data_IF_759240061614
#
_entry.id   IF_759240061614
#
_cell.length_a   1.000
_cell.length_b   1.000
_cell.length_c   1.000
_cell.angle_alpha   90.00
_cell.angle_beta   90.00
_cell.angle_gamma   90.00
#
_symmetry.space_group_name_H-M   'P 1'
#
loop_
_entity.id
_entity.type
_entity.pdbx_description
1 polymer ?
#
# COMPACT_ATOMS: atom_id res chain seq x y z
N UNK A 1 67.07 39.57 79.10
CA UNK A 1 66.84 39.43 80.25
C UNK A 1 65.74 39.62 81.07
N UNK A 2 65.44 38.73 81.99
CA UNK A 2 64.32 38.73 83.17
C UNK A 2 63.35 40.01 83.06
N UNK A 3 62.44 39.87 83.68
CA UNK A 3 61.55 38.78 84.14
C UNK A 3 59.90 39.00 84.39
N UNK A 4 59.20 37.68 84.80
CA UNK A 4 57.76 37.72 85.06
C UNK A 4 57.23 39.11 86.27
N UNK A 5 55.94 39.05 85.85
CA UNK A 5 54.87 38.89 86.50
C UNK A 5 53.36 39.24 86.20
N UNK A 6 52.61 37.97 85.84
CA UNK A 6 51.33 37.73 86.89
C UNK A 6 49.80 38.71 86.10
N UNK A 7 48.77 38.05 85.73
CA UNK A 7 47.64 37.93 85.98
C UNK A 7 46.85 38.67 87.04
N UNK A 8 45.38 38.65 86.82
CA UNK A 8 44.43 38.09 86.29
C UNK A 8 42.73 38.73 85.79
N UNK A 9 42.36 37.59 85.06
CA UNK A 9 40.86 38.26 85.46
C UNK A 9 40.02 38.98 84.63
N UNK A 10 38.87 39.56 84.09
CA UNK A 10 37.70 38.53 83.70
C UNK A 10 36.96 39.15 82.55
N UNK A 11 36.27 38.44 81.74
CA UNK A 11 35.26 37.83 81.24
C UNK A 11 34.23 39.27 80.34
N UNK A 12 34.35 39.44 79.53
CA UNK A 12 33.16 39.42 78.28
C UNK A 12 32.83 40.25 77.45
N UNK A 13 32.56 40.26 76.23
CA UNK A 13 31.79 39.53 75.27
C UNK A 13 32.09 39.92 73.59
N UNK A 14 31.97 38.76 73.31
CA UNK A 14 31.62 38.08 71.75
C UNK A 14 31.42 38.93 71.03
N UNK A 15 32.16 40.04 69.43
CA UNK A 15 31.49 40.11 68.48
C UNK A 15 32.79 40.15 67.10
N UNK A 16 32.69 39.11 66.26
CA UNK A 16 33.65 39.41 65.31
C UNK A 16 33.38 38.42 64.23
N UNK A 17 32.30 39.24 63.17
CA UNK A 17 32.01 38.93 62.37
C UNK A 17 32.88 38.06 61.26
N UNK A 18 32.72 36.43 61.52
CA UNK A 18 33.22 35.80 60.53
C UNK A 18 31.98 35.49 59.41
N UNK A 19 32.50 35.88 58.29
CA UNK A 19 31.89 35.94 56.99
C UNK A 19 32.59 34.60 56.38
N UNK A 20 31.83 33.60 56.58
CA UNK A 20 32.02 32.25 56.46
C UNK A 20 31.30 32.42 54.79
N UNK A 21 31.33 31.98 53.65
CA UNK A 21 31.10 32.34 52.36
C UNK A 21 29.74 30.65 53.02
N UNK A 22 29.13 30.90 52.66
CA UNK A 22 27.57 30.09 52.53
C UNK A 22 28.05 28.82 51.82
N UNK A 23 28.53 27.85 52.20
CA UNK A 23 28.81 26.73 51.60
C UNK A 23 27.18 25.69 51.38
N UNK A 24 26.23 26.59 50.62
CA UNK A 24 25.30 26.36 50.11
C UNK A 24 25.40 24.70 49.73
N UNK A 25 24.80 23.62 50.67
CA UNK A 25 25.40 22.78 50.33
C UNK A 25 24.29 22.12 49.13
N UNK A 26 24.44 22.25 47.81
CA UNK A 26 23.89 21.64 47.06
C UNK A 26 23.38 20.47 47.30
N UNK A 27 22.31 20.33 47.21
CA UNK A 27 21.56 18.55 47.71
C UNK A 27 22.03 18.46 46.78
N UNK A 28 22.21 16.99 46.97
CA UNK A 28 22.46 16.24 45.44
C UNK A 28 21.48 15.54 45.53
N UNK A 29 21.42 15.17 43.83
CA UNK A 29 20.24 14.18 43.71
C UNK A 29 19.89 13.29 44.30
N UNK A 30 19.29 12.58 45.30
CA UNK A 30 18.88 11.42 45.46
C UNK A 30 19.19 9.93 44.89
N UNK A 31 20.14 9.01 44.94
CA UNK A 31 21.01 8.16 44.43
C UNK A 31 20.19 6.55 44.40
N UNK A 32 18.61 6.93 44.76
CA UNK A 32 17.61 5.71 45.04
C UNK A 32 16.71 6.36 43.86
N UNK A 33 16.18 7.84 43.67
CA UNK A 33 16.16 8.20 42.77
C UNK A 33 15.88 8.34 41.32
N UNK A 34 17.29 8.75 41.26
CA UNK A 34 18.39 8.59 39.61
C UNK A 34 18.02 6.82 39.50
N UNK A 35 18.90 5.90 40.26
CA UNK A 35 18.55 4.52 40.19
C UNK A 35 17.14 4.01 39.78
N UNK A 36 15.98 4.49 40.49
CA UNK A 36 14.62 4.43 39.93
C UNK A 36 14.24 5.10 38.39
N UNK A 37 14.63 6.23 38.12
CA UNK A 37 14.44 6.90 37.27
C UNK A 37 14.91 5.68 36.06
N UNK A 38 16.48 5.25 36.44
CA UNK A 38 17.32 4.91 35.48
C UNK A 38 16.35 3.10 34.79
N UNK A 39 15.75 2.08 35.86
CA UNK A 39 14.96 1.25 35.93
C UNK A 39 14.03 1.44 34.46
N UNK A 40 13.32 2.47 35.25
CA UNK A 40 12.24 2.32 34.59
C UNK A 40 12.35 3.30 33.35
N UNK A 41 12.92 3.91 33.08
CA UNK A 41 13.91 4.58 31.83
C UNK A 41 14.07 3.15 30.79
N UNK A 42 14.85 1.92 31.53
CA UNK A 42 15.18 1.04 30.51
C UNK A 42 13.93 0.36 30.01
N UNK A 43 12.75 0.05 30.91
CA UNK A 43 11.78 -0.44 30.57
C UNK A 43 11.32 0.02 29.14
N UNK A 44 10.93 1.41 29.13
CA UNK A 44 10.42 2.38 27.80
C UNK A 44 11.77 2.21 26.53
N UNK A 45 13.28 2.18 26.81
CA UNK A 45 14.27 1.78 26.11
C UNK A 45 13.64 0.42 25.42
N UNK A 46 13.26 -0.48 26.29
CA UNK A 46 13.03 -1.65 25.35
C UNK A 46 11.93 -1.72 25.05
N UNK A 47 10.50 -0.67 25.18
CA UNK A 47 9.37 -1.09 24.38
C UNK A 47 9.82 0.02 22.75
N UNK A 48 11.00 1.03 23.12
CA UNK A 48 11.31 1.14 21.41
C UNK A 48 11.82 0.66 20.86
N UNK A 49 12.76 -0.22 21.23
CA UNK A 49 13.47 -1.19 20.49
C UNK A 49 12.41 -2.47 20.00
N UNK A 50 11.50 -2.77 20.71
CA UNK A 50 10.36 -3.70 19.93
C UNK A 50 9.77 -2.79 18.87
N UNK A 51 8.86 -1.52 19.29
CA UNK A 51 8.56 -0.51 18.11
C UNK A 51 9.33 -0.99 16.98
N UNK A 52 10.58 -0.47 17.05
CA UNK A 52 11.50 -0.81 15.60
C UNK A 52 10.82 0.27 14.68
N UNK A 53 11.39 1.51 15.10
CA UNK A 53 10.67 2.90 14.04
C UNK A 53 9.06 3.04 13.97
N UNK A 54 8.42 2.12 14.64
CA UNK A 54 6.83 2.45 14.96
C UNK A 54 6.69 3.47 16.02
N UNK A 55 5.74 4.64 16.04
CA UNK A 55 4.86 5.25 17.25
C UNK A 55 4.25 4.13 17.88
N UNK A 56 4.91 4.44 19.39
CA UNK A 56 3.82 3.83 20.52
C UNK A 56 3.93 4.26 21.12
N UNK A 57 2.23 3.86 22.75
CA UNK A 57 2.38 4.48 23.66
C UNK A 57 2.94 4.43 24.47
N UNK A 58 3.63 5.39 25.46
CA UNK A 58 4.45 5.39 26.39
C UNK A 58 3.57 4.58 27.54
N UNK A 59 2.58 4.93 28.02
CA UNK A 59 1.83 4.09 28.91
C UNK A 59 1.38 5.09 30.13
N UNK A 60 0.71 4.20 31.45
CA UNK A 60 1.10 5.28 32.39
C UNK A 60 2.11 4.97 33.30
N UNK A 61 3.05 4.21 33.26
CA UNK A 61 4.63 3.90 33.88
C UNK A 61 5.15 4.34 33.19
N UNK A 62 5.23 4.74 31.77
CA UNK A 62 6.06 5.34 30.74
C UNK A 62 6.00 7.23 31.08
N UNK A 63 4.68 7.54 31.63
CA UNK A 63 4.47 9.14 31.35
C UNK A 63 5.01 9.14 32.66
N UNK A 64 4.89 8.15 33.85
CA UNK A 64 5.29 8.79 35.44
C UNK A 64 6.88 8.63 35.61
N UNK A 65 7.51 7.77 34.68
CA UNK A 65 8.69 7.49 34.43
C UNK A 65 9.69 8.97 33.98
N UNK A 66 8.59 9.73 32.76
CA UNK A 66 9.30 10.88 32.03
C UNK A 66 9.29 12.02 33.46
N UNK A 67 7.84 12.19 33.76
CA UNK A 67 7.27 13.47 34.44
C UNK A 67 8.82 12.87 35.98
N UNK A 68 9.02 12.06 36.37
CA UNK A 68 10.00 11.74 37.69
C UNK A 68 11.44 12.09 36.92
N UNK A 69 11.75 11.84 35.41
CA UNK A 69 13.57 12.48 34.94
C UNK A 69 13.24 13.96 34.60
N UNK A 70 11.46 14.82 34.11
CA UNK A 70 11.82 15.76 34.09
C UNK A 70 12.02 16.61 35.67
N UNK A 71 11.35 16.04 36.75
CA UNK A 71 11.62 16.90 37.78
C UNK A 71 12.74 16.93 38.47
N UNK A 72 13.87 15.49 38.35
CA UNK A 72 15.03 15.38 38.75
C UNK A 72 15.99 16.33 37.94
N UNK A 73 15.50 16.69 36.65
CA UNK A 73 16.16 17.62 36.18
C UNK A 73 15.99 19.03 36.07
N UNK A 74 15.07 19.10 36.08
CA UNK A 74 14.57 20.93 37.08
C UNK A 74 15.05 21.42 38.18
N UNK A 75 15.32 20.44 38.95
CA UNK A 75 16.21 20.36 40.41
C UNK A 75 17.56 20.40 40.19
N UNK A 76 18.09 19.53 39.49
CA UNK A 76 19.22 19.29 39.10
C UNK A 76 20.35 19.15 37.92
N UNK A 77 19.55 20.41 37.05
CA UNK A 77 20.06 20.35 35.68
C UNK A 77 21.53 20.52 35.18
N UNK A 78 23.03 20.33 36.22
CA UNK A 78 23.90 20.38 35.81
C UNK A 78 24.54 18.85 36.38
N UNK A 79 23.92 17.79 36.90
CA UNK A 79 24.38 17.03 37.57
C UNK A 79 24.71 15.44 36.36
N UNK A 80 25.69 15.41 36.52
CA UNK A 80 25.86 14.54 34.66
C UNK A 80 25.43 13.48 34.38
N UNK A 81 24.92 12.50 35.71
CA UNK A 81 24.33 11.60 35.27
C UNK A 81 22.58 11.60 35.51
N UNK A 82 22.08 13.23 35.23
CA UNK A 82 20.35 13.88 35.62
C UNK A 82 20.27 13.93 34.04
N UNK A 83 21.22 14.60 33.72
CA UNK A 83 21.64 14.89 32.20
C UNK A 83 21.42 14.05 31.08
N UNK A 84 22.25 12.92 31.52
CA UNK A 84 22.58 11.85 31.06
C UNK A 84 20.76 10.70 30.50
N UNK A 85 20.28 10.84 31.94
CA UNK A 85 19.02 10.50 32.06
C UNK A 85 17.91 10.66 30.95
N UNK A 86 18.31 12.20 31.61
CA UNK A 86 17.34 13.14 30.15
C UNK A 86 17.50 13.12 28.73
N UNK A 87 18.77 13.18 28.51
CA UNK A 87 18.88 13.21 26.91
C UNK A 87 18.60 11.77 26.76
N UNK A 88 18.57 10.84 27.70
CA UNK A 88 18.05 8.85 27.14
C UNK A 88 16.70 9.30 27.04
N UNK A 89 15.71 10.01 28.08
CA UNK A 89 14.65 9.84 27.83
C UNK A 89 14.00 11.20 26.78
N UNK A 90 14.84 11.87 26.58
CA UNK A 90 14.25 12.77 25.37
C UNK A 90 14.38 11.87 23.76
N UNK A 91 15.48 11.18 23.73
CA UNK A 91 15.61 9.99 23.30
C UNK A 91 14.47 8.76 22.87
N UNK A 92 14.20 8.55 23.62
CA UNK A 92 12.96 7.56 23.80
C UNK A 92 11.53 8.29 23.24
N UNK A 93 11.28 9.41 24.16
CA UNK A 93 10.04 9.91 23.65
C UNK A 93 10.21 10.66 22.50
N UNK A 94 11.27 10.85 21.54
CA UNK A 94 11.11 11.06 19.90
C UNK A 94 11.00 9.77 18.88
N UNK A 95 11.22 8.59 19.36
CA UNK A 95 11.04 6.90 19.19
C UNK A 95 9.72 6.70 18.89
N UNK A 96 8.99 7.48 19.98
CA UNK A 96 7.52 7.22 20.34
C UNK A 96 6.86 8.13 20.40
N UNK A 97 7.10 8.86 19.12
CA UNK A 97 6.40 9.47 18.09
C UNK A 97 6.67 8.63 16.76
N UNK A 98 7.28 7.90 16.46
CA UNK A 98 7.94 7.54 15.37
C UNK A 98 9.23 7.95 14.47
N UNK A 99 9.62 7.66 13.57
CA UNK A 99 10.35 8.52 12.69
C UNK A 99 9.73 9.70 12.07
N UNK A 100 10.06 10.88 11.33
CA UNK A 100 9.80 11.42 10.68
C UNK A 100 10.43 11.73 9.43
N UNK A 101 9.98 12.26 8.63
CA UNK A 101 10.60 12.93 7.37
C UNK A 101 9.72 14.53 6.54
N UNK A 102 11.12 15.13 6.09
CA UNK A 102 10.11 16.28 5.15
C UNK A 102 9.64 15.09 3.99
N UNK A 103 8.44 15.64 3.56
CA UNK A 103 7.57 14.97 2.45
C UNK A 103 7.94 16.16 0.95
N UNK A 104 8.08 15.43 0.00
CA UNK A 104 8.47 16.57 -1.23
C UNK A 104 7.38 16.78 -1.83
N UNK A 105 7.10 17.78 -3.23
CA UNK A 105 6.02 17.64 -3.91
C UNK A 105 6.34 16.57 -4.92
N UNK A 106 7.60 15.90 -4.78
CA UNK A 106 8.15 15.05 -6.18
C UNK A 106 7.16 14.00 -5.50
N UNK A 107 7.03 13.03 -4.05
CA UNK A 107 6.70 12.26 -3.61
C UNK A 107 5.26 12.50 -3.68
N UNK A 108 4.46 13.28 -4.09
CA UNK A 108 2.92 13.16 -3.98
C UNK A 108 3.25 13.36 -5.40
N UNK A 109 3.72 13.90 -6.44
CA UNK A 109 3.39 13.84 -7.86
C UNK A 109 2.36 13.02 -8.03
N UNK A 110 2.81 11.72 -8.42
CA UNK A 110 1.32 10.76 -8.87
C UNK A 110 0.14 11.10 -8.35
N UNK A 111 0.41 10.97 -6.92
CA UNK A 111 -1.61 11.26 -6.39
C UNK A 111 -1.98 12.49 -6.80
N UNK A 112 -1.43 13.79 -7.11
CA UNK A 112 -1.81 14.89 -7.39
C UNK A 112 -2.11 14.69 -9.30
N UNK A 113 -1.17 13.90 -9.78
CA UNK A 113 -1.58 13.52 -11.47
C UNK A 113 -3.24 12.78 -11.15
N UNK A 114 -2.93 11.46 -10.37
CA UNK A 114 -4.61 10.69 -10.24
C UNK A 114 -5.45 11.25 -9.64
N UNK A 115 -5.83 12.70 -9.17
CA UNK A 115 -6.66 13.62 -8.37
C UNK A 115 -6.94 14.37 -10.10
N UNK A 116 -5.86 15.48 -10.41
CA UNK A 116 -6.40 15.96 -11.66
C UNK A 116 -7.02 15.11 -12.71
N UNK A 117 -6.35 13.45 -12.79
CA UNK A 117 -6.86 12.80 -14.21
C UNK A 117 -8.63 12.13 -13.45
N UNK A 118 -8.93 11.98 -12.19
CA UNK A 118 -9.80 11.82 -11.16
C UNK A 118 -11.33 13.00 -11.91
N UNK A 119 -10.60 14.53 -11.77
CA UNK A 119 -11.86 15.45 -12.35
C UNK A 119 -12.18 15.45 -13.51
N UNK A 120 -10.86 15.34 -14.70
CA UNK A 120 -10.93 15.43 -15.67
C UNK A 120 -12.02 14.49 -16.23
N UNK A 121 -11.89 12.89 -15.70
CA UNK A 121 -12.96 11.70 -15.67
C UNK A 121 -14.21 11.85 -15.64
N UNK A 122 -14.29 12.65 -14.17
CA UNK A 122 -15.43 13.28 -13.89
C UNK A 122 -16.30 14.08 -15.00
N UNK A 123 -15.65 15.14 -14.87
CA UNK A 123 -16.35 16.11 -15.92
C UNK A 123 -16.54 15.82 -17.35
N UNK A 124 -15.51 14.68 -18.00
CA UNK A 124 -15.84 14.09 -19.40
C UNK A 124 -17.17 12.60 -19.43
N UNK A 125 -16.72 12.56 -18.22
CA UNK A 125 -18.41 11.44 -18.13
C UNK A 125 -19.48 12.13 -18.22
N UNK A 126 -19.46 13.25 -17.45
CA UNK A 126 -21.03 14.46 -17.08
C UNK A 126 -20.96 14.29 -18.55
N UNK A 127 -20.20 15.53 -19.53
CA UNK A 127 -19.86 15.80 -21.00
C UNK A 127 -20.51 14.74 -21.06
N UNK A 128 -20.19 13.53 -21.43
CA UNK A 128 -20.48 12.30 -22.77
C UNK A 128 -21.73 11.94 -22.20
N UNK A 129 -22.05 11.39 -20.73
CA UNK A 129 -23.27 11.38 -20.61
C UNK A 129 -24.81 12.17 -20.56
N UNK A 130 -24.81 13.31 -20.77
CA UNK A 130 -25.22 14.36 -20.98
C UNK A 130 -25.69 14.35 -22.81
N UNK A 131 -24.70 14.11 -23.51
CA UNK A 131 -24.83 14.17 -24.76
C UNK A 131 -25.38 12.80 -25.68
N UNK A 132 -25.35 11.74 -24.76
CA UNK A 132 -25.68 10.38 -25.04
C UNK A 132 -27.22 10.39 -25.33
N UNK A 133 -27.74 11.02 -23.98
CA UNK A 133 -29.38 11.04 -23.30
C UNK A 133 -29.78 12.39 -24.30
N UNK A 134 -29.14 12.93 -24.78
CA UNK A 134 -29.79 14.33 -25.54
C UNK A 134 -30.16 14.05 -27.10
N UNK A 135 -29.17 12.81 -27.20
CA UNK A 135 -29.45 12.21 -28.66
C UNK A 135 -30.58 11.58 -29.17
N UNK A 136 -30.89 10.74 -27.98
CA UNK A 136 -32.30 9.40 -27.87
C UNK A 136 -33.01 9.93 -28.01
N UNK A 137 -33.92 9.51 -28.74
CA UNK A 137 -35.62 9.78 -29.08
C UNK A 137 -36.40 8.91 -28.23
N UNK A 138 -37.04 8.84 -27.67
CA UNK A 138 -37.79 8.59 -26.99
C UNK A 138 -38.43 6.93 -27.64
N UNK A 139 -38.55 6.50 -29.00
CA UNK A 139 -38.63 5.45 -29.59
C UNK A 139 -38.08 4.30 -29.36
N UNK A 140 -36.38 4.86 -29.22
CA UNK A 140 -35.14 3.92 -29.19
C UNK A 140 -35.18 3.65 -27.59
N UNK A 141 -35.71 4.27 -26.41
CA UNK A 141 -35.51 3.33 -25.16
C UNK A 141 -36.94 3.36 -24.48
N UNK A 142 -36.51 1.92 -23.50
CA UNK A 142 -37.59 2.00 -22.35
C UNK A 142 -37.89 2.84 -21.14
N UNK A 143 -38.96 3.61 -21.75
CA UNK A 143 -39.24 4.16 -20.63
C UNK A 143 -40.70 4.30 -20.51
N UNK A 144 -40.99 4.24 -18.94
CA UNK A 144 -40.32 3.89 -18.02
C UNK A 144 -39.63 2.56 -17.81
N UNK A 145 -38.40 2.41 -17.54
CA UNK A 145 -37.68 0.96 -17.06
C UNK A 145 -38.39 -0.08 -16.53
N UNK A 146 -39.39 0.48 -15.63
CA UNK A 146 -39.85 -0.58 -14.53
C UNK A 146 -41.73 -0.13 -14.12
N UNK A 147 -42.75 -1.13 -14.91
CA UNK A 147 -42.42 -1.75 -14.80
C UNK A 147 -42.10 -2.76 -16.11
N UNK A 148 -41.17 -3.59 -16.32
CA UNK A 148 -40.56 -4.26 -17.60
C UNK A 148 -41.58 -4.64 -18.26
N UNK A 149 -41.85 -4.52 -19.81
CA UNK A 149 -42.77 -4.96 -20.89
C UNK A 149 -42.51 -6.33 -20.38
N UNK A 150 -44.10 -6.80 -20.34
CA UNK A 150 -44.18 -8.27 -19.83
C UNK A 150 -44.06 -9.16 -21.17
N UNK A 151 -42.67 -10.02 -21.38
CA UNK A 151 -42.52 -10.76 -22.67
C UNK A 151 -43.47 -11.69 -23.24
N UNK A 152 -44.40 -11.90 -22.28
CA UNK A 152 -45.78 -12.48 -22.72
C UNK A 152 -46.83 -11.82 -23.67
N UNK A 153 -46.61 -10.22 -23.30
CA UNK A 153 -47.65 -9.03 -23.93
C UNK A 153 -47.11 -8.86 -25.18
N UNK A 154 -45.56 -8.70 -25.29
CA UNK A 154 -45.02 -7.42 -26.09
C UNK A 154 -44.30 -8.10 -27.35
N UNK A 155 -44.23 -8.45 -28.35
CA UNK A 155 -43.45 -9.07 -29.13
C UNK A 155 -41.83 -8.44 -29.16
N UNK A 156 -41.19 -9.39 -29.27
CA UNK A 156 -39.92 -9.13 -28.88
C UNK A 156 -39.32 -8.14 -30.12
N UNK A 157 -39.99 -8.27 -31.75
CA UNK A 157 -39.65 -7.07 -32.96
C UNK A 157 -40.20 -5.52 -32.06
N UNK A 158 -40.89 -5.64 -31.19
CA UNK A 158 -41.29 -4.03 -30.97
C UNK A 158 -40.59 -3.77 -30.01
N UNK A 159 -39.87 -4.30 -29.25
CA UNK A 159 -38.39 -3.77 -28.19
C UNK A 159 -37.22 -4.27 -28.75
N UNK A 160 -36.89 -4.81 -29.45
CA UNK A 160 -35.42 -5.08 -30.10
C UNK A 160 -34.21 -4.22 -30.14
N UNK A 161 -33.41 -3.90 -29.99
CA UNK A 161 -32.59 -2.98 -30.25
C UNK A 161 -32.90 -1.75 -29.17
N UNK A 162 -33.77 -1.45 -28.62
CA UNK A 162 -34.19 -0.32 -27.75
C UNK A 162 -33.35 -0.57 -26.81
N UNK A 163 -32.62 0.37 -26.02
CA UNK A 163 -32.02 0.84 -25.29
C UNK A 163 -33.04 0.51 -23.26
N UNK A 164 -31.86 0.26 -23.03
CA UNK A 164 -32.57 0.14 -21.26
C UNK A 164 -31.71 0.50 -20.37
N UNK A 165 -32.35 1.39 -19.12
CA UNK A 165 -31.10 2.25 -18.54
C UNK A 165 -31.32 1.84 -16.70
N UNK A 166 -30.18 0.67 -16.95
CA UNK A 166 -30.36 -0.15 -15.75
C UNK A 166 -29.38 0.36 -14.29
N UNK A 167 -30.51 0.95 -13.27
CA UNK A 167 -29.23 0.73 -12.26
C UNK A 167 -28.94 -0.01 -11.26
N UNK A 168 -28.33 -0.01 -10.45
CA UNK A 168 -27.95 -0.29 -9.10
C UNK A 168 -27.66 -1.84 -9.16
N UNK A 169 -26.62 -1.62 -10.12
CA UNK A 169 -26.15 -2.68 -11.02
C UNK A 169 -24.67 -3.59 -10.20
N UNK A 170 -24.45 -4.62 -9.60
CA UNK A 170 -23.74 -5.15 -8.54
C UNK A 170 -22.61 -6.39 -8.79
N UNK A 171 -21.60 -5.96 -10.03
CA UNK A 171 -20.56 -6.61 -10.73
C UNK A 171 -19.25 -7.18 -9.95
N UNK A 172 -18.66 -8.22 -9.81
CA UNK A 172 -19.66 -9.14 -9.78
C UNK A 172 -20.66 -9.57 -8.62
N UNK A 173 -20.97 -9.57 -7.81
CA UNK A 173 -22.03 -9.62 -6.69
C UNK A 173 -23.23 -10.58 -6.86
N UNK A 174 -23.63 -9.52 -8.02
CA UNK A 174 -24.74 -10.11 -8.11
C UNK A 174 -25.13 -11.40 -9.64
N UNK A 175 -23.58 -11.68 -9.93
CA UNK A 175 -23.43 -12.57 -11.02
C UNK A 175 -23.54 -13.91 -10.86
N UNK A 176 -24.28 -14.48 -11.87
CA UNK A 176 -24.64 -16.11 -12.10
C UNK A 176 -24.02 -16.35 -13.09
N UNK A 177 -24.41 -18.05 -13.56
CA UNK A 177 -23.97 -18.74 -15.12
C UNK A 177 -24.74 -19.36 -15.45
N UNK A 178 -25.11 -19.12 -16.45
CA UNK A 178 -26.19 -20.49 -16.67
C UNK A 178 -26.18 -20.30 -18.52
N UNK A 179 -26.21 -21.63 -18.73
CA UNK A 179 -25.94 -21.92 -20.44
C UNK A 179 -24.56 -21.57 -21.05
N UNK A 180 -23.29 -21.65 -20.15
CA UNK A 180 -21.99 -21.46 -20.26
C UNK A 180 -21.87 -19.58 -20.58
N UNK A 181 -22.97 -19.44 -20.12
CA UNK A 181 -22.86 -17.36 -20.03
C UNK A 181 -23.14 -17.02 -18.93
N UNK A 182 -22.13 -15.92 -18.45
CA UNK A 182 -21.94 -14.97 -16.95
C UNK A 182 -23.53 -14.15 -17.33
N UNK A 183 -24.40 -13.46 -16.14
CA UNK A 183 -25.26 -12.94 -16.47
C UNK A 183 -25.25 -12.10 -14.78
N UNK A 184 -25.75 -10.75 -15.11
CA UNK A 184 -26.21 -10.07 -13.84
C UNK A 184 -27.61 -9.80 -14.04
N UNK A 185 -28.81 -9.55 -13.33
CA UNK A 185 -30.29 -9.20 -13.14
C UNK A 185 -30.65 -8.08 -13.01
N UNK A 186 -31.53 -7.37 -13.04
CA UNK A 186 -32.17 -6.31 -12.89
C UNK A 186 -33.48 -6.19 -12.52
N UNK A 187 -34.33 -6.14 -11.45
CA UNK A 187 -35.94 -6.28 -11.40
C UNK A 187 -36.49 -7.53 -10.08
N UNK A 188 -37.12 -8.17 -10.24
CA UNK A 188 -38.14 -8.58 -9.32
C UNK A 188 -39.20 -9.13 -10.33
N UNK A 189 -40.10 -10.29 -8.98
CA UNK A 189 -41.45 -10.77 -10.08
C UNK A 189 -42.35 -9.93 -10.28
N UNK A 190 -42.02 -8.89 -8.98
CA UNK A 190 -43.37 -8.24 -9.62
C UNK A 190 -43.55 -7.18 -10.40
N UNK A 191 -42.35 -6.45 -10.94
CA UNK A 191 -41.95 -5.70 -11.85
C UNK A 191 -41.45 -5.99 -12.66
N UNK A 192 -41.06 -7.53 -13.35
CA UNK A 192 -40.21 -7.99 -14.31
C UNK A 192 -39.00 -8.11 -14.17
N UNK A 193 -38.05 -8.82 -15.07
CA UNK A 193 -36.85 -9.12 -14.90
C UNK A 193 -35.67 -8.66 -16.29
N UNK A 194 -34.60 -7.67 -16.03
CA UNK A 194 -33.68 -7.45 -17.48
C UNK A 194 -32.52 -8.61 -17.02
N UNK A 195 -31.79 -9.16 -17.89
CA UNK A 195 -31.15 -10.15 -17.59
C UNK A 195 -29.63 -9.27 -18.27
N UNK A 196 -28.48 -9.03 -18.01
CA UNK A 196 -27.46 -8.43 -18.44
C UNK A 196 -26.62 -9.17 -18.80
N UNK A 197 -26.08 -9.33 -19.97
CA UNK A 197 -25.27 -10.70 -20.48
C UNK A 197 -23.65 -10.24 -20.55
N UNK A 198 -23.12 -10.21 -19.32
CA UNK A 198 -21.81 -10.12 -19.08
C UNK A 198 -21.06 -11.12 -19.59
N UNK A 199 -20.87 -11.92 -20.42
CA UNK A 199 -20.37 -12.27 -21.50
C UNK A 199 -20.40 -11.82 -22.73
N UNK A 200 -20.89 -11.07 -23.33
CA UNK A 200 -21.19 -10.15 -24.48
C UNK A 200 -19.97 -9.32 -24.87
N UNK A 201 -19.25 -9.17 -26.26
CA UNK A 201 -18.62 -8.42 -26.29
C UNK A 201 -18.32 -6.61 -25.86
N UNK A 202 -19.88 -6.30 -25.87
CA UNK A 202 -20.58 -4.86 -25.54
C UNK A 202 -19.69 -5.09 -23.84
N UNK A 203 -19.82 -5.61 -23.06
CA UNK A 203 -19.88 -5.47 -21.58
C UNK A 203 -18.70 -5.42 -21.04
N UNK A 204 -17.92 -6.60 -22.10
CA UNK A 204 -15.76 -6.81 -21.86
C UNK A 204 -15.51 -5.60 -22.09
N UNK A 205 -15.71 -5.33 -23.23
CA UNK A 205 -14.89 -3.84 -23.87
C UNK A 205 -15.29 -2.81 -22.96
N UNK A 206 -16.64 -2.21 -22.50
CA UNK A 206 -16.71 -1.06 -21.43
C UNK A 206 -16.12 -1.52 -20.26
N UNK A 207 -16.28 -2.86 -19.92
CA UNK A 207 -15.63 -3.06 -18.33
C UNK A 207 -13.65 -3.10 -18.41
N UNK A 208 -13.40 -3.59 -19.42
CA UNK A 208 -11.76 -3.32 -19.73
C UNK A 208 -11.76 -1.54 -20.25
N UNK A 209 -12.53 -0.97 -20.55
CA UNK A 209 -12.32 0.56 -20.42
C UNK A 209 -12.75 1.06 -19.34
N UNK A 210 -13.29 0.97 -18.08
CA UNK A 210 -13.60 1.24 -17.16
C UNK A 210 -12.24 0.93 -16.23
N UNK A 211 -11.98 -0.30 -16.52
CA UNK A 211 -10.67 -0.55 -15.62
C UNK A 211 -9.68 0.20 -15.90
N UNK A 212 -9.26 0.61 -17.33
CA UNK A 212 -8.24 1.50 -17.35
C UNK A 212 -8.30 3.30 -16.91
N UNK A 213 -9.56 3.07 -16.88
CA UNK A 213 -10.04 4.60 -16.18
C UNK A 213 -9.89 4.85 -14.78
N UNK A 214 -10.26 3.71 -14.13
CA UNK A 214 -9.86 3.15 -12.67
C UNK A 214 -8.24 3.64 -12.25
N UNK A 215 -7.37 2.77 -13.24
CA UNK A 215 -5.94 2.75 -13.43
C UNK A 215 -5.24 4.25 -13.39
N UNK A 216 -5.89 5.04 -14.18
CA UNK A 216 -5.60 6.29 -14.56
C UNK A 216 -5.35 7.71 -13.74
N UNK A 217 -6.70 7.20 -12.80
CA UNK A 217 -6.77 7.96 -11.78
C UNK A 217 -7.25 7.61 -10.17
N UNK A 218 -6.65 6.26 -10.37
CA UNK A 218 -6.69 5.56 -8.96
C UNK A 218 -8.30 5.64 -8.44
N UNK A 219 -9.03 5.77 -8.99
CA UNK A 219 -10.77 5.13 -8.62
C UNK A 219 -11.42 4.51 -7.77
N UNK A 220 -11.79 4.43 -6.56
CA UNK A 220 -12.41 3.78 -5.91
C UNK A 220 -13.79 3.97 -6.43
N UNK A 221 -14.25 2.67 -7.03
CA UNK A 221 -15.68 2.59 -7.11
C UNK A 221 -16.60 2.43 -6.17
N UNK A 222 -18.21 2.99 -6.44
CA UNK A 222 -18.49 2.41 -5.71
C UNK A 222 -19.36 0.80 -6.40
N UNK A 223 -19.90 0.22 -5.31
CA UNK A 223 -20.07 -1.49 -5.61
C UNK A 223 -21.42 -1.46 -6.65
N UNK A 224 -22.00 -0.24 -6.91
CA UNK A 224 -23.05 -0.52 -7.45
C UNK A 224 -23.28 0.66 -8.82
N UNK A 225 -23.30 0.18 -10.21
CA UNK A 225 -23.01 1.15 -11.49
C UNK A 225 -24.52 1.28 -11.93
N UNK A 226 -24.48 2.22 -12.60
CA UNK A 226 -25.67 2.61 -13.80
C UNK A 226 -25.01 1.57 -15.28
N UNK A 227 -25.77 0.57 -15.87
CA UNK A 227 -25.47 0.48 -16.61
C UNK A 227 -26.71 0.41 -17.85
N UNK A 228 -26.07 0.72 -19.46
CA UNK A 228 -27.36 1.02 -20.31
C UNK A 228 -26.85 -0.25 -21.31
N UNK A 229 -27.79 -0.43 -21.99
CA UNK A 229 -27.62 -1.44 -23.02
C UNK A 229 -28.95 -1.74 -23.38
N UNK A 230 -28.86 -2.38 -24.77
CA UNK A 230 -29.93 -2.74 -26.11
C UNK A 230 -30.42 -4.23 -25.19
N UNK A 231 -31.48 -4.12 -25.58
CA UNK A 231 -32.86 -5.24 -25.63
C UNK A 231 -31.95 -6.14 -26.90
N UNK A 232 -31.63 -7.28 -26.69
CA UNK A 232 -31.04 -8.78 -27.67
C UNK A 232 -31.47 -9.81 -28.06
N UNK A 233 -33.02 -9.97 -26.60
CA UNK A 233 -33.58 -11.27 -27.08
C UNK A 233 -34.52 -11.55 -25.68
N UNK A 234 -34.83 -12.73 -25.45
CA UNK A 234 -35.76 -12.83 -24.36
C UNK A 234 -35.33 -14.39 -23.81
N UNK A 235 -35.21 -14.63 -22.50
CA UNK A 235 -35.10 -16.15 -21.67
C UNK A 235 -35.37 -15.71 -20.77
N UNK A 236 -35.61 -17.30 -20.32
CA UNK A 236 -36.22 -17.93 -19.17
C UNK A 236 -34.70 -18.48 -18.10
N UNK A 237 -34.10 -17.45 -17.28
CA UNK A 237 -33.38 -17.60 -16.44
C UNK A 237 -33.31 -17.92 -14.91
N UNK A 238 -32.77 -18.61 -14.07
CA UNK A 238 -32.64 -18.75 -12.62
C UNK A 238 -31.71 -17.87 -11.88
N UNK A 239 -32.48 -16.39 -11.33
CA UNK A 239 -31.55 -15.28 -10.97
C UNK A 239 -31.15 -15.80 -9.43
N UNK A 240 -29.78 -16.41 -9.28
CA UNK A 240 -29.53 -17.24 -8.50
C UNK A 240 -28.18 -15.76 -7.35
N UNK A 241 -28.50 -15.80 -6.21
CA UNK A 241 -27.14 -15.65 -5.55
C UNK A 241 -26.45 -16.27 -4.57
N UNK A 242 -25.40 -16.50 -4.75
CA UNK A 242 -24.54 -17.30 -4.34
C UNK A 242 -25.04 -19.14 -4.65
N UNK A 243 -24.75 -19.45 -2.97
CA UNK A 243 -25.36 -21.08 -2.91
C UNK A 243 -26.49 -21.23 -2.34
N UNK A 244 -26.88 -20.31 -2.20
CA UNK A 244 -28.53 -20.68 -1.80
C UNK A 244 -29.58 -21.10 -2.67
N UNK A 245 -30.74 -21.81 -2.14
CA UNK A 245 -31.93 -22.20 -3.09
C UNK A 245 -33.01 -21.30 -3.47
N UNK A 246 -32.54 -20.18 -2.70
CA UNK A 246 -33.77 -18.84 -2.02
C UNK A 246 -33.07 -18.48 -3.83
N UNK A 247 -34.42 -17.92 -4.73
CA UNK A 247 -34.40 -17.49 -6.19
C UNK A 247 -34.51 -19.31 -7.29
N UNK A 248 -34.80 -20.39 -6.40
CA UNK A 248 -34.97 -21.76 -7.31
C UNK A 248 -35.77 -21.74 -8.26
N UNK A 249 -36.72 -20.94 -8.75
CA UNK A 249 -37.64 -20.49 -9.51
C UNK A 249 -37.22 -19.94 -11.05
N UNK A 250 -37.31 -20.15 -12.20
CA UNK A 250 -37.25 -19.46 -13.53
C UNK A 250 -37.74 -18.44 -13.84
N UNK A 251 -37.19 -17.64 -14.65
CA UNK A 251 -38.28 -16.52 -14.68
C UNK A 251 -38.04 -15.87 -16.01
N UNK A 252 -38.97 -15.42 -16.61
CA UNK A 252 -39.44 -14.98 -18.52
C UNK A 252 -38.65 -13.09 -18.19
N UNK A 253 -37.66 -13.08 -19.01
CA UNK A 253 -37.07 -11.48 -19.23
C UNK A 253 -36.32 -11.16 -20.35
N UNK A 254 -36.24 -10.02 -20.23
CA UNK A 254 -35.28 -9.76 -21.81
C UNK A 254 -33.89 -9.72 -21.58
N UNK A 255 -33.44 -10.32 -22.45
CA UNK A 255 -31.95 -9.85 -22.50
C UNK A 255 -31.25 -8.77 -23.11
N UNK A 256 -30.44 -8.77 -22.08
CA UNK A 256 -29.29 -6.79 -22.38
C UNK A 256 -28.38 -6.83 -22.87
N UNK A 257 -27.80 -6.78 -23.95
CA UNK A 257 -26.54 -6.49 -24.51
C UNK A 257 -25.85 -4.98 -24.03
N UNK A 258 -24.82 -4.81 -23.05
CA UNK A 258 -24.69 -3.95 -22.55
C UNK A 258 -23.84 -3.30 -23.10
N UNK A 259 -23.50 -1.95 -23.45
CA UNK A 259 -23.10 -1.23 -24.40
C UNK A 259 -22.27 0.02 -23.38
N UNK A 260 -22.50 0.83 -22.53
CA UNK A 260 -22.15 1.29 -21.35
C UNK A 260 -22.10 1.13 -20.03
N UNK A 261 -21.18 1.64 -19.61
CA UNK A 261 -20.85 1.57 -18.28
C UNK A 261 -20.93 2.84 -17.55
N UNK A 262 -21.91 3.65 -16.75
CA UNK A 262 -21.55 4.63 -15.91
C UNK A 262 -21.71 4.38 -14.48
N UNK A 263 -20.80 5.14 -13.89
CA UNK A 263 -20.74 5.97 -12.51
C UNK A 263 -20.77 7.16 -12.37
N UNK A 264 -21.92 7.52 -11.88
CA UNK A 264 -22.26 9.21 -11.75
C UNK A 264 -20.98 9.87 -11.47
N UNK A 265 -20.44 10.84 -11.75
CA UNK A 265 -19.88 12.07 -11.50
C UNK A 265 -18.27 11.50 -11.41
N UNK A 266 -17.83 9.95 -11.67
CA UNK A 266 -16.83 9.60 -11.93
C UNK A 266 -16.07 8.95 -13.10
N UNK A 267 -16.55 8.32 -13.96
CA UNK A 267 -16.78 7.38 -15.06
C UNK A 267 -17.54 7.08 -15.87
N UNK A 268 -17.14 7.13 -17.42
CA UNK A 268 -18.21 7.05 -18.36
C UNK A 268 -17.45 5.78 -19.22
N UNK A 269 -17.68 4.94 -19.74
CA UNK A 269 -16.95 3.80 -20.42
C UNK A 269 -17.71 2.60 -21.06
N UNK A 270 -17.99 2.90 -22.62
CA UNK A 270 -18.46 2.30 -23.45
C UNK A 270 -17.86 1.38 -24.35
N UNK A 271 -18.75 0.43 -24.99
CA UNK A 271 -18.30 -0.64 -25.72
C UNK A 271 -17.92 0.14 -27.63
N UNK A 272 -16.65 -0.38 -27.72
CA UNK A 272 -16.95 -0.01 -29.59
C UNK A 272 -15.61 -1.03 -30.30
N UNK A 273 -16.71 -1.32 -31.05
CA UNK A 273 -16.44 -2.23 -32.21
C UNK A 273 -15.55 -2.96 -33.05
N UNK A 274 -14.81 -1.19 -33.87
CA UNK A 274 -13.85 -2.09 -34.53
C UNK A 274 -12.76 -0.85 -33.86
N UNK A 275 -12.45 -0.82 -32.67
CA UNK A 275 -10.98 -0.68 -32.04
C UNK A 275 -10.62 -1.92 -31.21
N UNK A 276 -8.89 -1.74 -31.29
CA UNK A 276 -8.65 -2.97 -31.12
C UNK A 276 -8.67 -3.13 -29.60
N UNK A 277 -8.84 -2.10 -28.59
CA UNK A 277 -9.46 -2.01 -27.00
C UNK A 277 -10.60 -2.72 -26.96
N UNK A 278 -11.65 -2.46 -27.65
CA UNK A 278 -12.80 -3.43 -28.08
C UNK A 278 -13.99 -2.43 -27.25
N UNK A 279 -13.49 -1.10 -26.63
CA UNK A 279 -14.71 0.07 -25.60
C UNK A 279 -12.99 1.09 -25.12
N UNK A 280 -13.76 2.44 -25.10
CA UNK A 280 -13.35 3.61 -24.81
C UNK A 280 -13.66 4.62 -23.42
N UNK A 281 -13.09 4.77 -22.43
CA UNK A 281 -13.71 5.94 -21.78
C UNK A 281 -13.94 7.06 -22.26
N UNK A 282 -14.52 8.18 -21.40
CA UNK A 282 -14.92 9.37 -21.52
C UNK A 282 -13.67 10.00 -21.48
N UNK A 283 -13.07 10.32 -22.41
CA UNK A 283 -11.51 11.34 -22.22
C UNK A 283 -10.54 10.48 -22.61
N UNK A 284 -10.45 9.20 -22.67
CA UNK A 284 -9.29 8.73 -22.87
C UNK A 284 -8.21 8.74 -24.19
N UNK A 285 -8.56 10.17 -24.99
CA UNK A 285 -7.73 10.64 -26.14
C UNK A 285 -7.14 11.30 -24.93
N UNK A 286 -7.30 12.51 -24.24
CA UNK A 286 -6.87 13.47 -23.24
C UNK A 286 -5.79 12.86 -22.33
N UNK A 287 -6.54 11.97 -21.73
CA UNK A 287 -5.78 11.04 -20.84
C UNK A 287 -4.38 10.44 -20.76
N UNK A 288 -4.75 9.53 -22.42
CA UNK A 288 -4.00 8.09 -22.72
C UNK A 288 -2.46 8.82 -23.27
N UNK A 289 -2.38 10.33 -23.15
CA UNK A 289 -1.18 11.34 -23.53
C UNK A 289 -0.92 11.46 -22.25
N UNK A 290 -1.18 11.54 -21.15
CA UNK A 290 -0.45 11.72 -19.59
C UNK A 290 -0.06 10.36 -19.18
N UNK A 291 -0.84 9.65 -19.59
CA UNK A 291 -0.35 8.15 -19.04
C UNK A 291 1.35 8.04 -19.48
N UNK A 292 2.07 7.82 -17.90
CA UNK A 292 3.51 8.02 -18.35
C UNK A 292 3.75 6.76 -18.86
N UNK A 293 5.15 6.47 -20.09
CA UNK A 293 5.35 5.85 -20.92
C UNK A 293 5.50 4.53 -19.90
N UNK A 294 5.24 3.33 -20.82
CA UNK A 294 6.04 1.90 -20.11
C UNK A 294 7.81 2.29 -19.28
N UNK A 295 7.81 1.97 -18.04
CA UNK A 295 9.04 2.24 -17.91
C UNK A 295 10.25 2.04 -18.32
N UNK A 296 11.45 2.37 -18.43
CA UNK A 296 12.69 2.00 -19.61
C UNK A 296 13.40 0.70 -18.50
N UNK A 297 13.62 -0.65 -19.51
CA UNK A 297 13.39 -1.67 -18.67
C UNK A 297 13.99 -1.92 -18.06
N UNK A 298 14.27 -2.40 -16.51
CA UNK A 298 15.26 -2.49 -15.22
C UNK A 298 16.43 -2.62 -16.24
N UNK A 299 17.27 -1.85 -15.05
CA UNK A 299 18.60 -1.65 -15.62
C UNK A 299 19.18 -3.20 -15.50
N UNK A 300 20.34 -3.36 -16.11
CA UNK A 300 20.81 -4.58 -16.37
C UNK A 300 21.83 -5.04 -14.88
N UNK A 301 22.16 -3.65 -13.92
CA UNK A 301 23.09 -3.78 -13.12
C UNK A 301 22.23 -3.11 -12.31
N UNK A 302 22.08 -3.35 -10.87
CA UNK A 302 20.82 -2.20 -10.21
C UNK A 302 21.19 -2.74 -8.77
N UNK A 303 21.52 -1.38 -7.88
CA UNK A 303 21.37 -1.82 -6.44
C UNK A 303 20.86 -2.13 -5.90
N UNK A 304 20.50 -2.85 -4.37
CA UNK A 304 19.12 -3.13 -3.62
C UNK A 304 18.06 -1.96 -3.39
N UNK A 305 18.91 -0.55 -3.04
CA UNK A 305 18.16 0.74 -2.99
C UNK A 305 17.39 1.28 -4.42
N UNK A 306 17.98 0.92 -5.31
CA UNK A 306 17.29 1.31 -6.72
C UNK A 306 16.25 0.46 -6.76
N UNK A 307 16.62 -0.65 -6.46
CA UNK A 307 15.42 -1.99 -7.01
C UNK A 307 13.96 -1.50 -6.12
N UNK A 308 14.24 -1.24 -5.02
CA UNK A 308 13.10 -0.94 -4.19
C UNK A 308 12.90 0.37 -4.69
N UNK A 309 13.13 1.74 -4.96
CA UNK A 309 12.44 2.67 -5.97
C UNK A 309 11.90 2.29 -7.16
N UNK A 310 12.73 1.75 -8.01
CA UNK A 310 11.54 1.47 -9.34
C UNK A 310 10.56 0.54 -8.57
N UNK A 311 10.61 -0.86 -7.57
CA UNK A 311 9.37 -1.65 -7.38
C UNK A 311 8.60 -0.12 -6.67
N UNK A 312 8.61 0.45 -6.22
CA UNK A 312 7.75 1.72 -5.28
C UNK A 312 7.58 2.60 -6.90
N UNK A 313 7.74 2.75 -7.84
CA UNK A 313 7.38 3.62 -8.67
C UNK A 313 6.40 2.84 -9.38
N UNK A 314 6.69 1.10 -9.70
CA UNK A 314 5.88 0.37 -10.05
C UNK A 314 4.60 0.34 -9.52
N UNK A 315 4.29 0.75 -7.95
CA UNK A 315 2.92 1.01 -7.65
C UNK A 315 2.47 2.22 -7.86
N UNK A 316 3.45 3.29 -7.79
CA UNK A 316 2.84 4.68 -7.96
C UNK A 316 2.31 4.77 -9.44
N UNK A 317 3.14 4.56 -10.45
CA UNK A 317 2.55 4.66 -11.97
C UNK A 317 1.88 3.60 -12.43
N UNK A 318 0.56 2.62 -11.49
CA UNK A 318 0.04 1.66 -11.78
C UNK A 318 0.95 0.57 -12.82
N UNK A 319 2.01 0.42 -12.81
CA UNK A 319 3.23 -0.60 -14.04
C UNK A 319 2.71 -1.94 -13.25
N UNK A 320 1.70 -2.83 -13.34
CA UNK A 320 2.12 -4.08 -13.31
C UNK A 320 3.18 -5.26 -13.95
N UNK A 321 3.21 -4.93 -15.20
CA UNK A 321 4.86 -5.60 -16.25
C UNK A 321 5.64 -5.01 -15.35
N UNK A 322 6.24 -3.86 -14.66
CA UNK A 322 7.28 -2.86 -14.21
C UNK A 322 6.86 -3.80 -12.80
N UNK A 323 6.03 -3.96 -11.77
CA UNK A 323 6.37 -4.87 -10.96
C UNK A 323 6.82 -5.96 -11.18
N UNK A 324 6.46 -6.68 -12.19
CA UNK A 324 6.43 -7.99 -12.18
C UNK A 324 8.33 -8.40 -12.83
N UNK A 325 8.91 -7.10 -13.08
CA UNK A 325 10.03 -7.61 -13.52
C UNK A 325 10.80 -7.16 -12.27
N UNK A 326 10.67 -6.32 -11.31
CA UNK A 326 11.46 -6.32 -9.92
C UNK A 326 11.37 -7.68 -9.32
N UNK A 327 10.37 -8.52 -9.28
CA UNK A 327 10.10 -9.86 -8.60
C UNK A 327 11.05 -10.87 -8.75
N UNK A 328 11.31 -12.11 -8.32
CA UNK A 328 12.27 -12.49 -8.40
C UNK A 328 11.64 -13.86 -9.12
N UNK A 329 12.13 -14.66 -10.61
CA UNK A 329 11.28 -15.07 -11.49
C UNK A 329 10.91 -16.70 -11.22
N UNK A 330 11.46 -17.16 -9.78
CA UNK A 330 10.78 -18.45 -9.23
C UNK A 330 9.62 -17.93 -9.10
N UNK A 331 9.14 -17.17 -8.25
CA UNK A 331 8.03 -16.50 -7.87
C UNK A 331 6.51 -16.26 -9.14
N UNK A 332 7.16 -16.72 -10.02
CA UNK A 332 6.26 -16.11 -11.42
C UNK A 332 6.23 -17.49 -12.60
N UNK A 333 6.57 -18.81 -12.09
CA UNK A 333 7.06 -19.74 -13.21
C UNK A 333 5.35 -20.57 -13.56
N UNK A 334 4.39 -19.73 -12.22
CA UNK A 334 2.99 -20.97 -12.45
C UNK A 334 2.06 -20.08 -12.30
N UNK A 335 0.91 -19.90 -13.16
CA UNK A 335 -0.56 -19.04 -13.31
C UNK A 335 -0.87 -18.70 -12.21
N UNK A 336 -0.82 -19.82 -10.84
CA UNK A 336 -0.99 -19.42 -9.75
C UNK A 336 -0.42 -18.20 -9.08
N UNK A 337 0.75 -18.70 -9.13
CA UNK A 337 1.70 -17.54 -8.92
C UNK A 337 1.22 -16.17 -9.49
N UNK A 338 1.31 -15.89 -10.70
CA UNK A 338 1.05 -14.67 -11.24
C UNK A 338 -0.22 -14.24 -10.56
N UNK A 339 -1.16 -14.81 -10.71
CA UNK A 339 -2.39 -14.32 -10.52
C UNK A 339 -2.27 -14.25 -8.40
N UNK A 340 -1.39 -14.63 -7.65
CA UNK A 340 -1.11 -14.03 -6.39
C UNK A 340 -0.32 -13.21 -5.71
N UNK A 341 0.91 -12.48 -7.46
CA UNK A 341 1.55 -11.59 -7.33
C UNK A 341 0.57 -10.82 -7.61
N UNK A 342 -0.64 -10.48 -8.51
CA UNK A 342 -1.11 -9.35 -9.04
C UNK A 342 -2.32 -8.92 -7.71
N UNK A 343 -2.73 -9.60 -6.98
CA UNK A 343 -3.21 -9.85 -5.36
C UNK A 343 -2.19 -9.04 -5.05
N UNK A 344 -1.30 -9.27 -4.49
CA UNK A 344 -0.23 -8.17 -3.47
C UNK A 344 0.22 -7.13 -4.12
N UNK A 345 0.23 -6.90 -5.48
CA UNK A 345 0.36 -5.59 -6.21
C UNK A 345 -0.97 -5.06 -6.12
N UNK A 346 -2.16 -5.29 -6.09
CA UNK A 346 -2.98 -4.69 -6.20
C UNK A 346 -3.35 -3.82 -4.40
N UNK A 347 -2.86 -4.79 -3.72
CA UNK A 347 -3.04 -4.34 -2.64
C UNK A 347 -1.66 -2.97 -1.85
N UNK A 348 -0.66 -3.48 -3.09
CA UNK A 348 0.59 -2.77 -2.91
C UNK A 348 -0.21 -1.09 -3.28
N UNK A 349 -0.69 -0.65 -4.68
CA UNK A 349 -1.16 0.20 -5.00
C UNK A 349 -1.76 0.80 -4.05
N UNK A 350 -3.32 -0.16 -3.74
CA UNK A 350 -3.86 0.53 -2.43
C UNK A 350 -3.19 1.16 -1.57
N UNK A 351 -2.10 0.64 -0.67
CA UNK A 351 -2.06 1.53 0.47
C UNK A 351 -0.68 1.96 0.15
N UNK A 352 -0.31 2.24 -1.08
CA UNK A 352 0.73 3.69 -1.98
C UNK A 352 -0.56 4.72 -2.19
N UNK A 353 -1.47 4.49 -2.68
CA UNK A 353 -2.39 5.46 -2.45
C UNK A 353 -3.01 6.18 -1.14
N UNK A 354 -3.26 4.96 -0.31
CA UNK A 354 -3.97 5.70 0.76
C UNK A 354 -3.04 5.87 2.00
N UNK A 355 -2.07 4.56 2.45
CA UNK A 355 -2.02 4.23 3.68
C UNK A 355 -0.05 5.44 3.68
N UNK A 356 0.64 4.97 2.65
CA UNK A 356 2.02 5.42 2.84
C UNK A 356 2.15 6.42 1.52
N UNK A 357 3.32 7.61 1.70
CA UNK A 357 3.35 7.72 0.17
C UNK A 357 5.41 8.02 0.22
N UNK A 358 5.69 7.15 0.78
CA UNK A 358 7.51 7.55 0.71
C UNK A 358 7.90 5.81 1.68
N UNK A 359 8.33 5.16 0.97
CA UNK A 359 9.62 3.88 1.45
C UNK A 359 11.04 4.14 1.16
N UNK A 360 11.29 4.01 2.49
CA UNK A 360 13.05 4.56 2.72
C UNK A 360 13.88 3.07 3.38
N UNK A 361 14.67 2.77 2.63
CA UNK A 361 15.97 1.93 3.60
C UNK A 361 16.14 2.26 4.90
N UNK A 362 16.09 1.54 5.64
CA UNK A 362 15.95 2.25 7.11
C UNK A 362 17.63 1.15 7.85
N UNK A 363 18.22 -0.37 6.92
CA UNK A 363 19.26 -0.60 7.11
C UNK A 363 19.18 -1.73 5.99
N UNK A 364 20.53 -2.64 5.74
CA UNK A 364 20.79 -3.32 4.88
C UNK A 364 21.60 -4.64 5.27
N UNK A 365 21.33 -5.49 5.47
CA UNK A 365 22.41 -6.83 5.86
C UNK A 365 23.66 -6.94 4.89
N UNK A 366 24.34 -8.07 5.84
CA UNK A 366 25.33 -8.13 4.59
C UNK A 366 24.60 -9.46 3.43
N UNK A 367 25.10 -9.44 2.48
CA UNK A 367 24.37 -10.77 1.22
C UNK A 367 25.03 -11.88 2.08
N UNK A 368 24.05 -12.94 2.50
CA UNK A 368 24.26 -14.05 2.59
C UNK A 368 24.44 -15.11 1.12
N UNK A 369 25.17 -15.94 0.91
CA UNK A 369 24.93 -17.22 0.20
C UNK A 369 24.35 -18.31 0.48
N UNK A 370 22.94 -18.95 -0.05
CA UNK A 370 22.14 -19.98 0.91
C UNK A 370 22.69 -20.92 -1.13
N UNK A 371 23.13 -20.81 -2.41
CA UNK A 371 23.34 -21.98 -2.91
C UNK A 371 24.70 -21.28 -3.66
N UNK A 372 25.20 -22.35 -3.94
CA UNK A 372 26.59 -22.15 -4.87
C UNK A 372 27.81 -22.84 -3.91
N UNK A 373 29.03 -22.66 -4.89
CA UNK A 373 30.08 -22.28 -4.20
C UNK A 373 30.60 -21.01 -3.52
N UNK A 374 31.04 -20.95 -2.03
CA UNK A 374 31.62 -20.00 -1.99
C UNK A 374 32.86 -19.15 -2.65
N UNK A 375 32.60 -17.61 -2.42
CA UNK A 375 33.85 -17.42 -3.29
C UNK A 375 35.31 -17.24 -1.99
N UNK A 376 36.41 -17.25 -2.16
CA UNK A 376 37.94 -17.61 -1.89
C UNK A 376 38.44 -18.78 -1.90
N UNK A 377 39.13 -19.18 -0.89
CA UNK A 377 39.99 -20.67 -0.92
C UNK A 377 39.55 -20.83 0.26
N UNK A 378 37.89 -22.21 0.29
CA UNK A 378 38.14 -22.92 1.62
C UNK A 378 39.05 -23.55 2.09
N UNK A 379 38.66 -23.85 3.65
CA UNK A 379 40.03 -24.62 4.06
C UNK A 379 40.00 -25.91 3.57
N UNK A 380 38.87 -26.19 3.11
CA UNK A 380 38.95 -28.04 2.65
C UNK A 380 39.51 -27.65 1.22
N UNK A 381 40.42 -26.39 0.54
CA UNK A 381 40.15 -26.70 -0.88
C UNK A 381 42.08 -27.23 -0.46
N UNK A 382 42.20 -26.96 0.57
CA UNK A 382 43.43 -27.30 1.13
C UNK A 382 43.79 -28.60 0.85
N UNK A 383 42.75 -29.17 1.28
CA UNK A 383 42.82 -31.15 1.29
C UNK A 383 42.33 -31.63 -0.33
N UNK A 384 41.94 -30.71 -1.23
CA UNK A 384 41.53 -31.31 -1.94
C UNK A 384 42.38 -30.55 -3.49
N UNK A 385 42.73 -32.04 -4.50
CA UNK A 385 43.11 -31.63 -5.57
C UNK A 385 42.63 -30.90 -6.76
N UNK A 386 43.82 -30.94 -7.27
CA UNK A 386 42.88 -29.85 -8.70
C UNK A 386 41.63 -30.08 -9.63
N UNK A 387 42.07 -31.74 -9.46
CA UNK A 387 40.76 -32.80 -10.44
C UNK A 387 39.82 -32.67 -9.68
N UNK A 388 39.46 -32.72 -8.71
CA UNK A 388 38.45 -32.52 -7.42
C UNK A 388 37.89 -31.53 -7.58
N UNK A 389 38.73 -30.50 -7.69
CA UNK A 389 38.39 -29.04 -7.78
C UNK A 389 37.23 -28.71 -9.13
N UNK A 390 37.97 -28.65 -10.16
CA UNK A 390 37.70 -29.01 -11.25
C UNK A 390 36.29 -29.52 -11.33
N UNK A 391 35.91 -31.04 -11.19
CA UNK A 391 34.82 -31.28 -10.60
C UNK A 391 33.91 -30.54 -10.36
N UNK A 392 34.01 -30.54 -9.35
CA UNK A 392 33.01 -29.68 -8.01
C UNK A 392 32.64 -28.77 -8.82
N UNK A 393 33.61 -27.54 -9.15
CA UNK A 393 33.27 -26.26 -10.07
C UNK A 393 32.28 -26.38 -11.12
N UNK A 394 32.44 -28.03 -12.01
CA UNK A 394 31.77 -28.21 -12.90
C UNK A 394 30.30 -28.68 -13.07
N UNK A 395 29.93 -29.27 -11.21
CA UNK A 395 28.86 -29.50 -11.03
C UNK A 395 28.17 -29.06 -9.96
N UNK A 396 28.87 -27.91 -9.46
CA UNK A 396 28.55 -26.65 -8.27
C UNK A 396 26.51 -26.41 -9.27
N UNK A 397 26.16 -25.99 -8.05
CA UNK A 397 24.81 -25.18 -8.27
C UNK A 397 25.22 -24.09 -8.74
N UNK A 398 23.86 -23.30 -9.44
CA UNK A 398 23.85 -21.80 -9.77
C UNK A 398 24.39 -21.25 -8.55
N UNK A 399 25.03 -19.97 -8.41
CA UNK A 399 25.07 -18.82 -7.10
C UNK A 399 23.94 -18.50 -7.21
N UNK A 400 23.42 -18.19 -5.72
CA UNK A 400 22.23 -17.71 -5.31
C UNK A 400 22.56 -17.00 -3.94
N UNK A 401 22.09 -15.86 -4.25
CA UNK A 401 22.55 -14.95 -3.09
C UNK A 401 21.38 -14.23 -2.17
N UNK A 402 21.23 -14.05 -0.84
CA UNK A 402 20.21 -13.54 -0.78
C UNK A 402 20.50 -12.18 0.25
N UNK A 403 19.72 -10.85 0.27
CA UNK A 403 19.90 -9.75 0.66
C UNK A 403 19.06 -9.62 1.56
N UNK A 404 18.98 -8.93 2.89
CA UNK A 404 17.96 -8.80 3.81
C UNK A 404 17.96 -7.19 3.66
N UNK A 405 17.08 -6.20 3.28
CA UNK A 405 16.91 -4.66 3.29
C UNK A 405 15.52 -4.47 4.67
N UNK A 406 15.81 -3.59 5.13
CA UNK A 406 14.33 -3.16 5.89
C UNK A 406 14.13 -2.19 5.50
N UNK A 407 12.67 -1.64 5.53
CA UNK A 407 12.32 -0.46 4.90
C UNK A 407 10.98 0.06 5.81
N UNK A 408 11.35 1.52 5.81
CA UNK A 408 10.55 2.66 6.85
C UNK A 408 9.28 2.69 5.97
N UNK A 409 8.49 3.33 5.71
CA UNK A 409 7.28 3.72 5.38
C UNK A 409 6.69 5.10 5.76
N UNK A 410 6.43 5.94 5.40
CA UNK A 410 6.02 7.44 5.89
C UNK A 410 4.83 8.07 4.95
N UNK A 411 3.61 8.56 5.81
CA UNK A 411 2.18 8.99 5.38
C UNK A 411 2.93 10.68 5.30
N UNK A 412 1.92 11.30 4.51
CA UNK A 412 1.98 12.57 3.98
C UNK A 412 2.11 13.43 4.55
N UNK A 413 1.92 13.63 6.38
CA UNK A 413 2.47 14.13 7.23
C UNK A 413 4.17 13.90 7.33
N UNK A 414 4.54 12.99 6.83
CA UNK A 414 6.02 13.36 7.14
C UNK A 414 6.15 11.55 7.70
N UNK A 415 5.25 10.92 9.19
CA UNK A 415 5.48 10.33 10.01
C UNK A 415 5.58 8.81 9.51
N UNK A 416 6.41 7.87 10.70
CA UNK A 416 6.39 6.52 10.31
C UNK A 416 5.11 5.57 10.41
N UNK A 417 4.68 5.05 9.30
CA UNK A 417 3.71 4.21 9.60
C UNK A 417 4.09 2.56 9.63
N UNK A 418 3.86 1.88 11.07
CA UNK A 418 4.30 1.01 11.84
C UNK A 418 5.71 1.24 11.54
N UNK A 419 5.99 -0.27 12.31
CA UNK A 419 7.87 -0.48 12.10
C UNK A 419 8.06 -0.62 11.06
N UNK A 420 9.79 -0.63 10.88
CA UNK A 420 10.58 -1.25 9.52
C UNK A 420 10.21 -2.77 9.10
N UNK A 421 9.82 -2.76 8.37
CA UNK A 421 9.74 -4.09 7.45
C UNK A 421 10.92 -4.80 6.48
N UNK A 422 10.97 -5.92 6.98
CA UNK A 422 11.91 -6.56 6.51
C UNK A 422 11.17 -7.01 4.87
N UNK A 423 12.39 -6.74 3.62
CA UNK A 423 12.02 -7.16 2.38
C UNK A 423 13.51 -8.03 2.17
N UNK A 424 13.30 -9.50 1.52
CA UNK A 424 14.38 -10.01 1.25
C UNK A 424 14.66 -10.39 -0.40
N UNK A 425 15.51 -9.66 -0.77
CA UNK A 425 16.43 -9.29 -2.22
C UNK A 425 17.09 -11.17 -2.72
N UNK A 426 17.10 -11.38 -3.53
CA UNK A 426 17.68 -12.76 -4.14
C UNK A 426 18.51 -11.74 -5.81
N UNK A 427 20.01 -12.83 -5.73
CA UNK A 427 20.59 -12.52 -7.22
C UNK A 427 20.82 -13.70 -7.59
N UNK A 428 20.23 -14.29 -8.84
CA UNK A 428 20.71 -15.42 -9.19
C UNK A 428 21.84 -15.35 -10.35
N UNK A 429 23.03 -16.11 -10.52
CA UNK A 429 23.94 -16.09 -11.36
C UNK A 429 23.66 -16.11 -12.47
N UNK A 430 22.71 -17.40 -12.60
CA UNK A 430 22.19 -18.10 -13.90
C UNK A 430 20.72 -18.68 -13.95
N UNK A 431 19.64 -18.15 -14.07
CA UNK A 431 18.41 -18.73 -14.78
C UNK A 431 18.12 -18.80 -16.06
N UNK A 432 17.49 -19.71 -16.38
CA UNK A 432 16.97 -20.01 -18.11
C UNK A 432 17.24 -18.84 -18.47
N UNK A 433 18.24 -18.95 -19.61
CA UNK A 433 18.07 -18.35 -21.08
C UNK A 433 17.35 -16.90 -21.13
N UNK A 434 18.05 -15.90 -20.36
CA UNK A 434 17.78 -14.67 -20.98
C UNK A 434 17.10 -14.25 -19.41
N UNK A 435 17.77 -14.59 -18.36
CA UNK A 435 17.55 -13.60 -16.72
C UNK A 435 18.70 -12.72 -16.49
N UNK A 436 18.85 -11.73 -16.29
CA UNK A 436 19.63 -10.92 -16.20
C UNK A 436 20.30 -11.08 -14.22
N UNK A 437 21.51 -12.05 -14.46
CA UNK A 437 21.69 -11.66 -13.04
C UNK A 437 22.30 -10.50 -11.98
N UNK A 438 20.86 -9.79 -11.30
CA UNK A 438 20.85 -8.74 -10.52
C UNK A 438 20.10 -9.33 -8.97
N UNK A 439 19.61 -7.81 -8.56
CA UNK A 439 18.83 -8.15 -7.68
C UNK A 439 17.67 -8.73 -7.81
N UNK A 440 16.91 -9.01 -6.85
CA UNK A 440 14.94 -8.98 -7.27
C UNK A 440 14.61 -9.30 -6.19
N UNK A 441 13.44 -8.87 -6.06
CA UNK A 441 12.52 -8.71 -4.64
C UNK A 441 11.71 -10.25 -4.71
N UNK A 442 12.09 -11.05 -3.57
CA UNK A 442 11.67 -12.36 -3.58
C UNK A 442 11.01 -12.54 -2.20
N UNK A 443 10.60 -11.91 -0.88
CA UNK A 443 9.91 -11.82 0.19
C UNK A 443 10.09 -11.02 0.94
N UNK A 444 9.07 -10.52 1.63
CA UNK A 444 8.60 -9.47 2.54
C UNK A 444 7.60 -8.59 2.52
N UNK A 445 7.87 -7.20 2.70
CA UNK A 445 7.12 -6.09 1.79
C UNK A 445 6.94 -6.09 0.70
N UNK A 446 6.00 -6.19 -0.03
CA UNK A 446 4.00 -6.10 0.06
C UNK A 446 3.51 -7.77 0.48
N UNK A 447 4.49 -8.59 0.18
CA UNK A 447 3.66 -10.42 0.42
C UNK A 447 3.32 -10.88 1.77
#
# INVERSE_FOLDING_TARGET
>A
MNSHLIIKLTVLVFSYFLLLPDVVAQEEPSKLDIATAEYKLKGIERSAKLANGAPFSLGKDGTIALEKIAALYKAFPDHPKVKELFDRARTVVKASKGDFIEITEEMLSYRTEADENGKTLSRKASEFWSTFKDELTKDEVISPVFPAPSPEDVLLDDIIGKYVFLKDIEYPGIMFIQGGKQYCFSGSVSNGYYYLDCSSRGFVGAFEALKRAQQIASLELPPQWQVVGRISGVRTLVPRIGKGTEGSTAHLGWVVTPEIIYVPDMVAAQYQADTEKSGFYAGEDQLGKTSTPRTAPLAKEISPEELLQEFVKSAQNQNYEHYLECIAPDRQETGLQKNLMRYYYDIFVENVFESYVAIKVARVEEPELIQGEPEGESIEDLFLDDETKEKLKSSSLPKIEELRIWVQRYNEQGRSVGGQAPVTLRRYESLKNGTPNRWYISFGFPF
#
